data_IF_071211665163
#
_entry.id   IF_071211665163
#
_cell.length_a   1.000
_cell.length_b   1.000
_cell.length_c   1.000
_cell.angle_alpha   90.00
_cell.angle_beta   90.00
_cell.angle_gamma   90.00
#
_symmetry.space_group_name_H-M   'P 1'
#
loop_
_entity.id
_entity.type
_entity.pdbx_description
1 polymer ?
#
# COMPACT_ATOMS: atom_id res chain seq x y z
N UNK A 1 0.55 14.36 -5.21
CA UNK A 1 -0.35 13.86 -3.63
C UNK A 1 -0.17 12.80 -3.89
N UNK A 2 1.19 12.03 -3.59
CA UNK A 2 1.30 10.15 -2.90
C UNK A 2 0.61 10.55 -1.84
N UNK A 3 -0.22 9.34 -1.64
CA UNK A 3 -0.81 8.63 -0.55
C UNK A 3 -0.24 6.96 -0.20
N UNK A 4 -0.11 6.81 1.04
CA UNK A 4 -0.40 5.30 1.66
C UNK A 4 -1.41 4.73 1.55
N UNK A 5 -2.09 3.22 1.18
CA UNK A 5 -2.95 3.04 1.41
C UNK A 5 -2.70 1.43 2.19
N UNK A 6 -3.02 0.85 3.25
CA UNK A 6 -2.66 -0.38 3.96
C UNK A 6 -3.87 -0.61 4.44
N UNK A 7 -3.41 -1.96 5.37
CA UNK A 7 -4.37 -2.04 6.76
C UNK A 7 -4.45 -1.09 8.00
N UNK A 8 -5.48 -1.11 8.29
CA UNK A 8 -5.68 -0.63 10.07
C UNK A 8 -4.85 -0.60 11.28
N UNK A 9 -3.90 -1.24 11.08
CA UNK A 9 -3.23 -2.18 11.68
C UNK A 9 -1.82 -2.22 11.22
N UNK A 10 -1.56 -1.57 10.28
CA UNK A 10 -0.39 -1.49 9.69
C UNK A 10 0.84 -0.20 10.21
N UNK A 11 2.09 -0.84 10.36
CA UNK A 11 2.94 0.28 10.94
C UNK A 11 3.86 1.04 9.80
N UNK A 12 4.05 -0.32 8.89
CA UNK A 12 5.24 -0.30 8.12
C UNK A 12 4.58 0.04 6.74
N UNK A 13 4.61 0.98 6.24
CA UNK A 13 4.08 1.87 5.26
C UNK A 13 4.89 1.28 3.82
N UNK A 14 5.12 0.15 3.08
CA UNK A 14 5.95 0.18 2.21
C UNK A 14 5.85 0.98 0.57
N UNK A 15 4.70 1.68 0.76
CA UNK A 15 4.11 1.93 -0.73
C UNK A 15 3.29 3.12 -0.88
N UNK A 16 3.65 3.52 -1.58
CA UNK A 16 2.72 5.06 -1.61
C UNK A 16 2.33 5.48 -3.39
N UNK A 17 1.29 5.73 -3.72
CA UNK A 17 0.38 5.94 -5.52
C UNK A 17 -0.03 7.04 -5.22
N UNK A 18 0.27 7.20 -6.70
CA UNK A 18 -0.51 8.55 -7.47
C UNK A 18 -0.68 8.32 -8.70
N UNK A 19 -1.86 8.78 -9.50
CA UNK A 19 -2.11 8.82 -10.74
C UNK A 19 -2.80 10.20 -11.33
N UNK A 20 -2.43 10.66 -12.68
CA UNK A 20 -3.22 11.71 -13.04
C UNK A 20 -3.67 11.00 -14.57
N UNK A 21 -4.52 11.63 -14.62
CA UNK A 21 -5.12 11.30 -16.38
C UNK A 21 -4.36 11.90 -17.33
N UNK A 22 -4.41 11.59 -18.69
CA UNK A 22 -3.54 11.98 -19.76
C UNK A 22 -4.57 12.84 -20.23
N UNK A 23 -4.08 13.93 -21.36
CA UNK A 23 -4.79 14.84 -22.00
C UNK A 23 -5.37 14.10 -23.67
N UNK A 24 -4.13 13.28 -23.49
CA UNK A 24 -4.45 11.82 -24.76
C UNK A 24 -5.29 10.48 -24.60
N UNK A 25 -5.67 10.44 -23.51
CA UNK A 25 -6.48 9.04 -22.75
C UNK A 25 -5.14 8.48 -22.08
N UNK A 26 -5.75 7.51 -21.59
CA UNK A 26 -5.04 6.91 -20.09
C UNK A 26 -4.50 7.58 -19.25
N UNK A 27 -3.30 7.16 -18.82
CA UNK A 27 -3.12 7.86 -16.86
C UNK A 27 -1.18 7.71 -17.02
N UNK A 28 -1.12 8.42 -15.78
CA UNK A 28 0.38 8.28 -15.60
C UNK A 28 0.59 7.76 -14.11
N UNK A 29 1.31 7.12 -13.64
CA UNK A 29 0.63 6.31 -12.22
C UNK A 29 2.66 6.10 -11.95
N UNK A 30 2.73 6.65 -10.68
CA UNK A 30 3.49 6.55 -9.95
C UNK A 30 3.70 5.46 -8.64
N UNK A 31 4.14 4.91 -8.22
CA UNK A 31 4.36 3.98 -7.10
C UNK A 31 5.68 4.21 -6.82
N UNK A 32 5.81 5.03 -5.22
CA UNK A 32 6.73 4.94 -5.09
C UNK A 32 7.06 3.38 -3.51
N UNK A 33 8.46 2.73 -3.74
CA UNK A 33 8.61 1.90 -2.75
C UNK A 33 9.58 2.36 -1.94
N UNK A 34 9.51 1.91 -0.24
CA UNK A 34 10.50 2.85 0.76
C UNK A 34 11.61 1.95 0.21
N UNK A 35 12.61 3.04 0.08
CA UNK A 35 14.49 3.32 -0.19
C UNK A 35 15.21 2.11 0.77
N UNK A 36 14.65 1.00 1.34
CA UNK A 36 15.41 0.20 2.59
C UNK A 36 16.53 -0.07 1.87
N UNK A 37 17.08 -0.09 0.53
CA UNK A 37 18.61 -0.07 0.56
C UNK A 37 19.47 0.59 0.85
N UNK A 38 18.98 1.92 0.56
CA UNK A 38 19.64 3.46 1.33
C UNK A 38 20.64 2.74 2.42
N UNK A 39 19.38 2.21 3.40
CA UNK A 39 19.80 2.12 5.00
C UNK A 39 19.97 0.56 5.28
N UNK A 40 20.04 -0.40 4.66
CA UNK A 40 20.48 -1.83 4.52
C UNK A 40 21.16 -2.15 3.48
N UNK A 41 22.73 -1.95 3.97
CA UNK A 41 23.97 -1.90 2.87
C UNK A 41 24.24 -3.46 2.59
N UNK A 42 24.49 -3.95 1.27
CA UNK A 42 24.80 -5.43 1.25
C UNK A 42 26.02 -5.50 2.06
N UNK A 43 25.92 -7.09 2.83
CA UNK A 43 27.34 -7.47 3.36
C UNK A 43 27.93 -6.67 4.78
N UNK A 44 26.78 -5.99 5.09
CA UNK A 44 26.85 -5.26 6.53
C UNK A 44 26.20 -6.65 7.72
N UNK A 45 26.53 -6.51 8.68
CA UNK A 45 26.05 -6.84 10.23
C UNK A 45 23.95 -7.21 9.77
N UNK A 46 23.47 -5.86 9.69
CA UNK A 46 21.92 -6.02 9.27
C UNK A 46 21.79 -6.43 8.09
N UNK A 47 22.22 -6.17 6.88
CA UNK A 47 21.86 -7.48 5.97
C UNK A 47 22.00 -8.80 6.13
N UNK A 48 23.22 -9.11 6.48
CA UNK A 48 23.58 -10.55 6.99
C UNK A 48 22.15 -10.77 7.91
N UNK A 49 21.89 -10.33 8.90
CA UNK A 49 20.83 -10.74 9.82
C UNK A 49 19.55 -10.73 9.20
N UNK A 50 19.08 -10.01 8.36
CA UNK A 50 17.64 -9.84 7.17
C UNK A 50 17.75 -11.02 6.63
N UNK A 51 19.16 -11.21 6.04
CA UNK A 51 18.71 -12.55 4.99
C UNK A 51 18.65 -13.98 6.10
N UNK A 52 19.16 -13.81 6.88
CA UNK A 52 19.19 -15.01 7.54
C UNK A 52 17.56 -15.04 8.34
N UNK A 53 16.79 -13.87 8.70
CA UNK A 53 15.34 -13.66 9.06
C UNK A 53 14.46 -14.17 7.68
N UNK A 54 14.92 -13.78 6.45
CA UNK A 54 14.14 -14.00 5.11
C UNK A 54 12.84 -12.91 5.39
N UNK A 55 12.15 -13.09 6.39
CA UNK A 55 10.76 -12.20 6.02
C UNK A 55 10.54 -11.65 7.90
N UNK A 56 9.79 -10.93 7.53
CA UNK A 56 8.48 -10.85 9.11
C UNK A 56 7.47 -11.65 9.42
N UNK A 57 7.59 -12.05 10.64
CA UNK A 57 6.51 -13.11 10.67
C UNK A 57 5.57 -12.44 12.38
N UNK A 58 4.65 -12.56 11.86
CA UNK A 58 3.47 -12.35 12.16
C UNK A 58 2.49 -13.10 12.84
N UNK A 59 2.68 -12.62 14.14
CA UNK A 59 1.66 -13.85 15.47
C UNK A 59 0.39 -12.49 15.83
N UNK A 60 -0.65 -13.39 16.22
CA UNK A 60 -1.53 -12.64 17.32
C UNK A 60 -1.11 -11.65 18.11
N UNK A 61 -1.35 -10.57 17.75
CA UNK A 61 -0.24 -9.06 19.14
C UNK A 61 1.09 -9.57 19.33
N UNK A 62 1.82 -10.28 18.37
CA UNK A 62 3.18 -9.52 18.15
C UNK A 62 3.96 -10.19 16.52
N UNK A 63 5.03 -8.69 16.40
CA UNK A 63 5.28 -9.08 15.10
C UNK A 63 7.01 -9.49 15.81
N UNK A 64 7.84 -10.52 15.00
CA UNK A 64 8.97 -10.48 14.86
C UNK A 64 9.61 -10.10 13.67
N UNK A 65 10.20 -8.83 13.61
CA UNK A 65 10.14 -8.50 12.23
C UNK A 65 11.83 -8.89 11.77
N UNK A 66 11.83 -8.65 10.24
CA UNK A 66 12.92 -8.82 9.64
C UNK A 66 14.29 -7.87 9.83
N UNK A 67 13.53 -6.64 9.76
CA UNK A 67 14.65 -5.34 9.90
C UNK A 67 14.30 -5.02 11.70
N UNK A 68 14.80 -4.26 12.32
CA UNK A 68 14.92 -3.39 13.45
C UNK A 68 13.10 -2.07 12.94
N UNK A 69 12.39 -2.34 13.91
CA UNK A 69 11.32 -1.61 14.09
C UNK A 69 11.30 -0.15 13.90
N UNK A 70 12.95 0.63 14.10
CA UNK A 70 13.03 1.84 13.77
C UNK A 70 13.49 2.09 12.07
N UNK A 71 13.60 0.94 12.01
CA UNK A 71 14.00 1.18 10.41
C UNK A 71 12.33 0.88 9.59
N UNK A 72 12.04 -0.45 9.85
CA UNK A 72 10.34 -0.76 9.35
C UNK A 72 8.84 0.22 9.38
N UNK A 73 8.96 0.57 10.86
CA UNK A 73 8.00 1.90 11.10
C UNK A 73 8.72 3.25 11.05
N UNK A 74 9.70 3.39 11.41
CA UNK A 74 10.49 5.11 11.22
C UNK A 74 10.49 5.06 10.05
N UNK A 75 12.05 4.90 9.23
CA UNK A 75 13.56 5.73 8.74
C UNK A 75 12.46 5.25 7.25
N UNK A 76 12.09 4.27 7.13
CA UNK A 76 12.20 3.38 5.63
C UNK A 76 10.32 3.44 5.49
N UNK A 77 9.57 3.13 6.30
CA UNK A 77 8.17 3.36 6.62
C UNK A 77 7.65 5.31 6.04
N UNK A 78 6.97 4.80 5.15
CA UNK A 78 6.59 6.36 4.06
C UNK A 78 5.31 7.25 5.03
N UNK A 79 5.62 7.61 5.89
CA UNK A 79 4.55 7.90 7.09
C UNK A 79 4.03 9.59 6.47
N UNK A 80 2.79 9.46 6.76
CA UNK A 80 2.57 10.81 6.34
C UNK A 80 3.36 12.36 6.66
N UNK A 81 3.47 13.10 6.00
CA UNK A 81 4.20 14.64 6.53
C UNK A 81 5.24 14.62 6.67
N UNK A 82 6.47 13.60 5.97
CA UNK A 82 7.76 13.32 6.69
C UNK A 82 8.09 13.28 5.15
N UNK A 83 9.62 13.61 5.46
CA UNK A 83 10.32 13.36 3.45
C UNK A 83 11.10 11.96 3.69
N UNK A 84 10.84 11.10 2.78
CA UNK A 84 11.17 9.95 3.12
C UNK A 84 12.05 9.41 1.50
N UNK A 85 12.80 8.59 1.84
CA UNK A 85 13.54 7.97 0.38
C UNK A 85 12.77 7.12 0.17
N UNK A 86 12.80 7.06 -1.38
CA UNK A 86 11.96 5.91 -1.76
C UNK A 86 12.31 6.00 -3.21
N UNK A 87 12.61 4.45 -4.24
CA UNK A 87 12.46 4.36 -5.44
C UNK A 87 11.21 4.32 -5.99
N UNK A 88 10.95 5.24 -7.28
CA UNK A 88 9.93 5.56 -7.82
C UNK A 88 10.10 4.78 -9.31
N UNK A 89 8.93 4.07 -9.47
CA UNK A 89 8.39 3.64 -10.89
C UNK A 89 7.27 4.49 -11.34
N UNK A 90 7.58 4.88 -12.58
CA UNK A 90 6.59 6.28 -13.15
C UNK A 90 6.41 4.97 -14.23
N UNK A 91 4.71 4.66 -14.37
CA UNK A 91 4.06 3.96 -15.34
C UNK A 91 3.52 4.83 -16.54
N UNK A 92 3.23 4.83 -17.75
CA UNK A 92 2.26 4.87 -18.56
C UNK A 92 1.69 4.11 -18.81
N UNK A 93 0.48 4.43 -18.24
CA UNK A 93 -0.65 3.61 -19.26
C UNK A 93 -1.90 3.97 -20.07
N UNK A 94 -2.12 3.30 -20.78
CA UNK A 94 -3.09 3.42 -21.66
C UNK A 94 -4.72 3.11 -20.94
N UNK A 95 -5.55 3.96 -22.05
CA UNK A 95 -6.89 3.90 -21.47
C UNK A 95 -7.62 2.25 -21.90
N UNK A 96 -6.85 1.57 -22.32
CA UNK A 96 -7.05 -0.12 -22.41
C UNK A 96 -6.70 -0.97 -21.17
N UNK A 97 -6.23 0.54 -20.54
CA UNK A 97 -4.97 -0.71 -19.65
C UNK A 97 -3.74 -1.26 -19.75
N UNK A 98 -3.17 -0.61 -20.89
CA UNK A 98 -2.12 -1.24 -21.17
C UNK A 98 -0.66 -0.31 -20.87
N UNK A 99 0.25 -1.39 -20.35
CA UNK A 99 1.97 -0.42 -20.15
C UNK A 99 2.29 -0.07 -21.20
N UNK A 100 2.29 1.08 -21.04
CA UNK A 100 3.60 1.57 -22.95
C UNK A 100 4.39 2.08 -22.37
N UNK A 101 4.96 2.54 -21.22
CA UNK A 101 6.58 2.67 -21.01
C UNK A 101 6.38 2.79 -19.32
N UNK A 102 7.62 2.59 -18.86
CA UNK A 102 8.22 3.01 -17.17
C UNK A 102 9.51 3.57 -17.64
N UNK A 103 9.91 4.40 -16.49
CA UNK A 103 10.86 4.81 -15.87
C UNK A 103 11.24 4.16 -14.21
N UNK A 104 12.26 4.21 -13.83
CA UNK A 104 12.96 4.16 -12.55
C UNK A 104 13.72 5.17 -11.93
N UNK A 105 13.56 5.69 -10.69
CA UNK A 105 14.52 6.51 -10.33
C UNK A 105 14.39 6.71 -8.83
N UNK A 106 15.34 7.05 -8.02
CA UNK A 106 15.66 7.66 -6.51
C UNK A 106 14.88 8.41 -6.39
N UNK A 107 14.00 8.74 -5.35
CA UNK A 107 13.74 10.24 -5.01
C UNK A 107 13.45 10.36 -3.64
N UNK A 108 13.05 11.37 -3.27
CA UNK A 108 12.08 12.12 -1.84
C UNK A 108 10.87 12.18 -2.06
N UNK A 109 9.91 11.65 -1.36
CA UNK A 109 8.33 11.68 -1.31
C UNK A 109 8.17 12.25 0.06
N UNK A 110 6.86 13.04 -0.03
CA UNK A 110 6.19 13.42 1.52
C UNK A 110 4.85 12.86 1.15
N UNK A 111 4.53 12.25 1.89
CA UNK A 111 2.69 11.37 1.76
C UNK A 111 2.38 12.51 2.26
N UNK A 112 1.11 12.58 1.66
CA UNK A 112 0.15 13.87 1.67
C UNK A 112 -1.16 12.74 3.01
N UNK A 113 -1.43 11.82 2.69
CA UNK A 113 -2.11 10.71 3.82
C UNK A 113 -2.13 9.80 3.87
N UNK A 114 -2.07 9.14 5.11
CA UNK A 114 -2.50 7.66 5.82
C UNK A 114 -3.50 7.31 5.36
N UNK A 115 -3.99 6.46 4.69
CA UNK A 115 -5.27 5.63 4.56
C UNK A 115 -5.36 4.74 4.85
N UNK A 116 -6.69 3.72 4.45
CA UNK A 116 -6.87 2.59 5.35
C UNK A 116 -7.81 1.96 3.84
N UNK A 117 -7.60 0.60 3.63
CA UNK A 117 -8.60 -0.38 2.42
C UNK A 117 -10.15 0.40 3.18
N UNK A 118 -10.57 0.52 4.15
CA UNK A 118 -11.61 0.22 4.82
C UNK A 118 -11.87 2.21 4.75
N UNK A 119 -11.53 2.91 4.65
CA UNK A 119 -11.38 4.68 4.72
C UNK A 119 -11.73 4.64 3.15
N UNK A 120 -10.61 4.45 2.49
CA UNK A 120 -10.60 4.29 0.88
C UNK A 120 -12.11 3.88 0.32
N UNK A 121 -12.24 3.27 0.71
CA UNK A 121 -13.54 2.12 0.45
C UNK A 121 -14.76 3.11 0.44
N UNK A 122 -15.20 3.36 2.11
CA UNK A 122 -15.86 4.74 2.18
C UNK A 122 -15.93 5.55 1.58
N UNK A 123 -14.88 5.98 1.34
CA UNK A 123 -14.78 7.51 0.75
C UNK A 123 -15.63 7.44 -0.99
N UNK A 124 -15.06 6.25 -1.27
CA UNK A 124 -15.85 5.77 -3.18
C UNK A 124 -16.97 5.62 -2.76
N UNK A 125 -17.50 4.85 -1.84
CA UNK A 125 -18.86 4.55 -1.56
C UNK A 125 -19.70 5.73 -0.83
N UNK A 126 -19.28 6.67 -0.89
CA UNK A 126 -19.44 8.55 -1.11
C UNK A 126 -19.76 8.73 0.30
N UNK A 127 -19.00 8.22 1.66
CA UNK A 127 -19.07 8.61 3.12
C UNK A 127 -18.97 10.03 2.83
N UNK A 128 -19.93 10.88 3.42
CA UNK A 128 -20.14 12.73 3.52
C UNK A 128 -18.65 13.18 4.29
N UNK A 129 -18.55 12.27 5.60
CA UNK A 129 -17.49 12.67 6.55
C UNK A 129 -16.56 12.82 6.65
N UNK A 130 -15.91 11.02 5.71
CA UNK A 130 -14.50 10.97 5.24
C UNK A 130 -14.33 12.16 3.78
N UNK A 131 -15.28 12.43 2.94
CA UNK A 131 -14.74 13.40 2.01
C UNK A 131 -14.75 14.23 2.13
N UNK A 132 -15.27 14.95 3.05
CA UNK A 132 -15.32 16.40 3.50
C UNK A 132 -13.13 16.47 4.55
N UNK A 133 -12.96 15.58 5.14
CA UNK A 133 -11.73 15.27 5.89
C UNK A 133 -10.91 14.94 4.80
N UNK A 134 -10.85 14.82 3.75
CA UNK A 134 -9.62 14.58 2.82
C UNK A 134 -10.23 14.74 1.74
N UNK A 135 -10.99 15.93 1.47
CA UNK A 135 -11.34 16.81 0.28
C UNK A 135 -10.49 16.85 -0.77
N UNK A 136 -9.11 17.29 -0.15
CA UNK A 136 -7.96 17.32 -1.35
C UNK A 136 -7.75 15.98 -2.04
N UNK A 137 -7.41 14.67 -1.98
CA UNK A 137 -7.17 13.83 -1.11
C UNK A 137 -8.84 12.79 -2.60
N UNK A 138 -9.48 13.15 -2.39
CA UNK A 138 -10.64 12.67 -2.84
C UNK A 138 -10.58 12.69 -4.81
N UNK A 139 -10.33 13.22 -5.22
CA UNK A 139 -10.46 13.30 -6.52
C UNK A 139 -9.15 12.50 -7.12
N UNK A 140 -8.10 12.04 -6.32
CA UNK A 140 -6.80 11.20 -6.67
C UNK A 140 -7.25 10.45 -6.40
N UNK A 141 -8.06 9.95 -5.56
CA UNK A 141 -8.43 8.15 -4.93
C UNK A 141 -9.34 7.76 -5.67
N UNK A 142 -10.52 8.85 -6.46
CA UNK A 142 -11.38 8.27 -7.63
C UNK A 142 -10.83 8.04 -8.86
N UNK A 143 -9.83 9.00 -9.10
CA UNK A 143 -9.15 9.06 -10.62
C UNK A 143 -8.11 7.37 -10.76
N UNK A 144 -7.58 7.37 -8.94
CA UNK A 144 -7.07 6.01 -9.00
C UNK A 144 -7.68 4.92 -9.40
N UNK A 145 -9.06 4.94 -8.50
CA UNK A 145 -10.33 3.69 -8.64
C UNK A 145 -11.09 3.73 -9.95
N UNK A 146 -10.80 4.55 -11.21
CA UNK A 146 -11.25 4.74 -12.43
C UNK A 146 -10.27 3.75 -13.09
N UNK A 147 -8.83 4.06 -12.91
CA UNK A 147 -7.45 3.27 -13.29
C UNK A 147 -7.37 1.90 -13.05
N UNK A 148 -7.56 1.64 -12.02
CA UNK A 148 -8.02 0.29 -11.13
C UNK A 148 -8.88 -0.39 -12.10
N UNK A 149 -10.07 0.02 -12.29
CA UNK A 149 -11.39 -0.66 -12.77
C UNK A 149 -10.81 -1.05 -14.59
N UNK A 150 -9.81 -0.29 -15.20
CA UNK A 150 -9.94 -0.71 -16.25
C UNK A 150 -8.24 -1.46 -16.42
N UNK A 151 -7.53 -1.46 -15.74
CA UNK A 151 -6.14 -2.28 -15.34
C UNK A 151 -7.15 -4.22 -14.85
N UNK A 152 -8.20 -3.81 -13.93
CA UNK A 152 -8.75 -4.82 -13.67
C UNK A 152 -9.48 -6.04 -14.84
N UNK A 153 -10.22 -5.05 -15.27
CA UNK A 153 -10.80 -5.57 -16.94
C UNK A 153 -9.87 -6.22 -17.83
N UNK A 154 -8.47 -5.66 -17.62
CA UNK A 154 -7.69 -6.23 -18.69
C UNK A 154 -6.64 -7.42 -18.25
N UNK A 155 -6.72 -7.84 -16.74
CA UNK A 155 -6.32 -8.51 -15.59
C UNK A 155 -7.05 -9.71 -15.76
N UNK A 156 -8.89 -9.56 -15.43
CA UNK A 156 -9.34 -10.82 -15.69
C UNK A 156 -9.79 -11.07 -17.75
N UNK A 157 -9.66 -10.15 -18.63
CA UNK A 157 -9.88 -10.72 -19.71
C UNK A 157 -8.11 -11.36 -20.52
N UNK A 158 -6.94 -11.51 -19.80
CA UNK A 158 -6.14 -12.22 -19.48
C UNK A 158 -6.17 -13.24 -19.09
N UNK A 159 -6.85 -13.80 -18.38
CA UNK A 159 -7.47 -14.64 -18.03
C UNK A 159 -6.34 -15.34 -16.46
N UNK A 160 -5.63 -13.72 -15.70
CA UNK A 160 -5.34 -13.97 -14.66
C UNK A 160 -6.20 -14.55 -13.41
N UNK A 161 -5.31 -15.45 -12.49
CA UNK A 161 -6.52 -16.09 -11.82
C UNK A 161 -6.60 -15.66 -10.22
N UNK A 162 -8.38 -15.14 -9.74
CA UNK A 162 -7.79 -14.47 -8.33
C UNK A 162 -8.25 -15.50 -6.99
N UNK A 163 -7.51 -15.37 -6.43
CA UNK A 163 -7.79 -15.97 -5.52
C UNK A 163 -8.29 -15.71 -4.41
N UNK A 164 -9.38 -15.76 -3.73
CA UNK A 164 -10.44 -15.25 -2.49
C UNK A 164 -9.77 -15.65 -1.26
N UNK A 165 -9.04 -14.89 -0.40
CA UNK A 165 -8.43 -15.28 0.93
C UNK A 165 -9.29 -14.66 1.67
N UNK A 166 -9.80 -16.02 3.18
CA UNK A 166 -10.46 -15.84 4.13
C UNK A 166 -9.28 -15.16 5.05
N UNK A 167 -9.20 -14.13 6.00
CA UNK A 167 -8.14 -13.46 6.81
C UNK A 167 -8.99 -14.00 8.48
N UNK A 168 -8.25 -14.95 9.09
CA UNK A 168 -8.68 -15.63 10.35
C UNK A 168 -8.27 -14.09 11.31
N UNK A 169 -8.82 -13.85 12.06
CA UNK A 169 -8.71 -12.51 12.99
C UNK A 169 -8.54 -13.09 14.28
N UNK A 170 -7.82 -13.21 15.47
CA UNK A 170 -7.88 -13.55 16.96
C UNK A 170 -8.59 -12.39 17.48
N UNK A 171 -9.23 -12.40 18.51
CA UNK A 171 -9.30 -11.62 19.58
C UNK A 171 -8.96 -12.06 20.72
N UNK A 172 -8.10 -11.48 21.52
CA UNK A 172 -7.79 -12.11 22.91
C UNK A 172 -8.67 -11.06 23.86
N UNK A 173 -9.00 -11.58 24.96
CA UNK A 173 -9.56 -10.62 26.10
C UNK A 173 -7.95 -10.70 27.29
N UNK A 174 -8.54 -9.69 28.27
CA UNK A 174 -7.39 -8.95 29.06
C UNK A 174 -5.89 -10.23 29.79
N UNK A 175 -6.78 -11.00 30.08
CA UNK A 175 -5.56 -12.72 30.39
C UNK A 175 -5.10 -12.82 28.59
N UNK A 176 -5.06 -12.60 27.43
CA UNK A 176 -4.48 -13.30 26.70
C UNK A 176 -5.14 -14.42 26.17
N UNK A 177 -6.30 -14.46 26.64
CA UNK A 177 -6.31 -16.28 25.69
C UNK A 177 -7.57 -15.61 24.84
N UNK A 178 -7.68 -16.41 23.79
CA UNK A 178 -8.64 -16.02 22.29
C UNK A 178 -9.93 -16.36 22.92
N UNK A 179 -10.79 -14.89 22.75
CA UNK A 179 -12.13 -14.98 23.20
C UNK A 179 -12.76 -15.17 21.81
N UNK A 180 -12.79 -14.81 20.76
CA UNK A 180 -13.20 -14.74 19.44
C UNK A 180 -12.54 -14.79 18.13
N UNK A 181 -12.93 -15.68 17.42
CA UNK A 181 -12.56 -16.38 16.08
C UNK A 181 -13.21 -15.93 15.00
N UNK A 182 -12.70 -15.11 14.14
CA UNK A 182 -13.33 -14.35 12.92
C UNK A 182 -12.73 -14.56 12.12
N UNK A 183 -13.77 -15.04 10.99
CA UNK A 183 -13.14 -15.11 9.26
C UNK A 183 -13.95 -13.57 8.69
N UNK A 184 -13.29 -13.23 7.93
CA UNK A 184 -13.53 -12.22 6.94
C UNK A 184 -12.90 -12.26 5.67
N UNK A 185 -13.72 -11.83 4.47
CA UNK A 185 -13.07 -11.47 3.23
C UNK A 185 -11.80 -10.46 3.86
N UNK A 186 -10.75 -10.87 3.07
CA UNK A 186 -9.20 -9.35 2.68
C UNK A 186 -10.13 -8.01 3.19
N UNK A 187 -9.25 -7.45 3.57
CA UNK A 187 -9.81 -6.13 3.53
C UNK A 187 -9.60 -4.94 2.37
N UNK A 188 -8.30 -6.04 1.00
CA UNK A 188 -8.08 -5.86 -0.02
C UNK A 188 -9.13 -5.85 -1.22
N UNK A 189 -9.88 -6.92 -0.57
CA UNK A 189 -10.90 -7.67 -1.39
C UNK A 189 -12.69 -6.97 -1.61
N UNK A 190 -12.82 -5.67 -0.31
CA UNK A 190 -13.88 -4.82 0.05
C UNK A 190 -13.21 -3.83 -1.41
N UNK A 191 -12.32 -3.74 -1.87
CA UNK A 191 -12.57 -2.79 -2.89
C UNK A 191 -12.94 -3.31 -4.58
N UNK A 192 -13.59 -4.51 -4.38
CA UNK A 192 -13.70 -5.06 -5.60
C UNK A 192 -15.11 -4.39 -6.25
#
# INVERSE_FOLDING_TARGET
PLVTIDGEDARDFDDAVYCEAKKGGGWRLWVAIADVSYYVRPDTALDKEAINRGNSVYFPSQVVPMLPEVLSNGLCSLNPQVDRLCMVCEMTISDKGKLSGYKHYEAVMNSHARLTYNKVGAILDGNEELRERYVQEVPHLEELHRMYKVLKQTRDERGAIEFETVETKFIFNADRKICLLYTSPSPRDRLK
#
